data_IF_823205622917
#
_entry.id   IF_823205622917
#
_cell.length_a   1.000
_cell.length_b   1.000
_cell.length_c   1.000
_cell.angle_alpha   90.00
_cell.angle_beta   90.00
_cell.angle_gamma   90.00
#
_symmetry.space_group_name_H-M   'P 1'
#
loop_
_entity.id
_entity.type
_entity.pdbx_description
1 polymer ?
#
# COMPACT_ATOMS: atom_id res chain seq x y z
N UNK A 1 4.35 -11.65 2.28
CA UNK A 1 4.78 -10.61 2.28
C UNK A 1 4.53 -9.02 2.36
N UNK A 2 5.05 -8.23 2.94
CA UNK A 2 4.77 -6.64 3.03
C UNK A 2 5.20 -6.45 1.75
N UNK A 3 4.40 -4.83 1.60
CA UNK A 3 4.92 -4.43 0.22
C UNK A 3 6.01 -4.06 0.57
N UNK A 4 7.10 -3.42 1.41
CA UNK A 4 7.92 -2.67 1.43
C UNK A 4 9.04 -4.06 1.16
N UNK A 5 8.72 -5.34 1.56
CA UNK A 5 10.01 -6.46 1.48
C UNK A 5 9.83 -6.95 0.38
N UNK A 6 8.76 -6.53 -0.63
CA UNK A 6 8.96 -6.50 -2.13
C UNK A 6 9.81 -5.95 -2.83
N UNK A 7 9.52 -4.44 -2.47
CA UNK A 7 10.22 -3.43 -3.40
C UNK A 7 11.42 -3.43 -3.08
N UNK A 8 12.30 -3.96 -1.67
CA UNK A 8 13.49 -3.97 -0.95
C UNK A 8 13.82 -5.24 -1.87
N UNK A 9 13.23 -5.98 -2.41
CA UNK A 9 14.25 -7.12 -3.42
C UNK A 9 13.90 -7.15 -4.31
N UNK A 10 13.26 -5.94 -4.97
CA UNK A 10 13.36 -5.77 -6.44
C UNK A 10 14.83 -4.60 -6.26
N UNK A 11 14.49 -3.85 -5.50
CA UNK A 11 15.49 -3.01 -5.45
C UNK A 11 17.21 -3.35 -5.44
N UNK A 12 17.04 -4.77 -4.57
CA UNK A 12 18.66 -5.57 -4.68
C UNK A 12 18.91 -6.00 -5.76
N UNK A 13 17.54 -6.79 -6.34
CA UNK A 13 17.94 -7.36 -7.67
C UNK A 13 18.48 -6.20 -8.98
N UNK A 14 17.86 -5.16 -8.66
CA UNK A 14 17.98 -3.79 -9.88
C UNK A 14 19.60 -3.41 -9.70
N UNK A 15 19.89 -3.93 -8.53
CA UNK A 15 21.86 -3.17 -8.13
C UNK A 15 22.72 -4.57 -8.19
N UNK A 16 21.96 -5.73 -8.87
CA UNK A 16 22.55 -6.77 -9.33
C UNK A 16 22.96 -6.11 -10.37
N UNK A 17 21.44 -5.76 -11.61
CA UNK A 17 21.18 -5.85 -12.65
C UNK A 17 20.87 -6.84 -13.05
N UNK A 18 19.94 -7.27 -12.83
CA UNK A 18 19.18 -8.37 -12.70
C UNK A 18 17.53 -7.68 -13.24
N UNK A 19 17.09 -6.29 -13.30
CA UNK A 19 16.15 -5.61 -13.63
C UNK A 19 16.53 -4.80 -14.90
N UNK A 20 15.16 -5.03 -15.75
CA UNK A 20 15.47 -4.25 -17.27
C UNK A 20 15.81 -2.76 -17.05
N UNK A 21 16.07 -2.21 -17.58
CA UNK A 21 17.00 -0.28 -17.27
C UNK A 21 15.57 0.30 -17.97
N UNK A 22 14.26 -0.26 -17.77
CA UNK A 22 13.16 0.42 -18.73
C UNK A 22 11.92 0.49 -17.57
N UNK A 23 12.47 -0.28 -16.39
CA UNK A 23 11.90 -0.52 -15.23
C UNK A 23 12.41 0.55 -13.63
N UNK A 24 11.94 1.33 -13.25
CA UNK A 24 12.12 2.39 -12.09
C UNK A 24 12.19 1.64 -11.06
N UNK A 25 13.11 0.95 -10.07
CA UNK A 25 13.29 0.09 -8.87
C UNK A 25 12.28 1.57 -7.65
N UNK A 26 13.71 2.76 -8.04
CA UNK A 26 13.41 3.56 -7.05
C UNK A 26 11.78 4.48 -7.19
N UNK A 27 11.15 4.54 -8.19
CA UNK A 27 10.19 4.73 -8.76
C UNK A 27 8.92 3.83 -7.67
N UNK A 28 8.85 2.39 -8.06
CA UNK A 28 7.89 1.50 -7.62
C UNK A 28 8.23 1.82 -5.84
N UNK A 29 9.43 1.75 -5.15
CA UNK A 29 10.15 1.88 -3.83
C UNK A 29 9.31 2.98 -3.37
N UNK A 30 9.24 4.18 -4.28
CA UNK A 30 8.81 5.32 -3.86
C UNK A 30 7.53 5.70 -3.36
N UNK A 31 6.52 4.95 -4.64
CA UNK A 31 5.21 4.61 -4.26
C UNK A 31 4.51 3.62 -2.99
N UNK A 32 5.28 2.65 -2.86
CA UNK A 32 5.49 1.61 -1.57
C UNK A 32 5.08 2.66 -0.57
N UNK A 33 6.36 3.28 -0.16
CA UNK A 33 6.27 3.75 0.88
C UNK A 33 5.11 5.02 0.84
N UNK A 34 5.01 5.55 -0.18
CA UNK A 34 3.77 7.14 0.06
C UNK A 34 2.35 6.14 0.14
N UNK A 35 2.52 4.98 -0.59
CA UNK A 35 0.88 4.41 -0.15
C UNK A 35 0.78 3.53 1.33
N UNK A 36 2.07 3.01 1.75
CA UNK A 36 1.93 2.71 2.86
C UNK A 36 1.85 3.60 4.28
N UNK A 37 2.44 4.52 3.96
CA UNK A 37 2.11 6.24 4.59
C UNK A 37 0.77 6.79 4.75
N UNK A 38 0.18 6.42 3.91
CA UNK A 38 -1.41 6.97 3.69
C UNK A 38 -2.39 5.74 4.31
N UNK A 39 -2.16 5.16 4.08
CA UNK A 39 -2.84 3.79 4.67
C UNK A 39 -2.53 3.71 6.19
N UNK A 40 -2.00 4.14 6.90
CA UNK A 40 -1.41 4.12 8.41
C UNK A 40 -2.22 5.35 8.53
N UNK A 41 -1.66 6.40 8.18
CA UNK A 41 -2.46 7.89 7.99
C UNK A 41 -4.17 8.18 8.26
N UNK A 42 -4.75 6.95 7.39
CA UNK A 42 -6.29 6.99 7.27
C UNK A 42 -6.62 5.88 7.84
N UNK A 43 -5.93 4.91 8.34
CA UNK A 43 -6.19 4.12 9.41
C UNK A 43 -6.19 5.11 10.92
N UNK A 44 -5.21 5.65 11.31
CA UNK A 44 -5.31 6.37 12.56
C UNK A 44 -6.42 7.36 12.51
N UNK A 45 -6.73 8.11 11.35
CA UNK A 45 -8.02 9.09 11.39
C UNK A 45 -8.69 8.46 11.54
N UNK A 46 -9.10 7.11 11.07
CA UNK A 46 -10.90 6.32 10.60
C UNK A 46 -11.09 6.38 12.23
N UNK A 47 -10.02 5.39 12.95
CA UNK A 47 -10.02 5.01 14.72
C UNK A 47 -10.39 6.00 15.30
N UNK A 48 -9.77 7.40 15.01
CA UNK A 48 -9.79 8.69 15.71
C UNK A 48 -11.38 8.72 15.56
N UNK A 49 -11.81 8.96 14.22
CA UNK A 49 -13.07 9.67 14.07
C UNK A 49 -14.48 8.13 14.68
N UNK A 50 -13.78 7.39 14.77
CA UNK A 50 -14.98 6.09 14.84
C UNK A 50 -14.74 6.41 16.18
N UNK A 51 -13.95 6.48 17.32
CA UNK A 51 -14.20 6.84 18.73
C UNK A 51 -14.96 7.84 19.11
N UNK A 52 -14.73 8.53 18.62
CA UNK A 52 -15.43 9.90 18.42
C UNK A 52 -17.40 9.90 18.01
N UNK A 53 -17.29 9.70 17.15
CA UNK A 53 -18.49 8.74 16.94
C UNK A 53 -19.14 7.82 18.39
N UNK A 54 -18.50 6.96 18.09
CA UNK A 54 -19.00 6.09 19.36
C UNK A 54 -19.44 7.10 21.37
N UNK A 55 -18.44 7.81 21.32
CA UNK A 55 -18.52 8.79 22.27
C UNK A 55 -19.80 9.72 21.94
N UNK A 56 -20.07 10.12 20.90
CA UNK A 56 -21.47 11.23 20.54
C UNK A 56 -22.79 10.67 20.25
N UNK A 57 -23.36 9.17 20.68
CA UNK A 57 -24.55 8.60 20.58
C UNK A 57 -25.33 9.62 20.62
N UNK A 58 -26.26 9.57 19.65
CA UNK A 58 -27.22 10.91 19.74
C UNK A 58 -28.94 10.51 21.35
N UNK A 59 -28.68 11.38 22.39
CA UNK A 59 -29.37 10.45 23.56
C UNK A 59 -30.47 11.34 23.19
N UNK A 60 -31.45 12.14 21.61
CA UNK A 60 -32.35 12.69 21.65
C UNK A 60 -32.31 13.93 21.47
N UNK A 61 -31.68 14.57 21.94
CA UNK A 61 -31.54 16.05 21.43
C UNK A 61 -30.74 16.53 19.80
N UNK A 62 -31.39 17.60 19.32
CA UNK A 62 -30.85 17.68 18.01
C UNK A 62 -28.95 18.37 18.07
N UNK A 63 -28.74 18.71 18.71
CA UNK A 63 -27.22 18.85 18.92
C UNK A 63 -26.78 18.26 18.89
N UNK A 64 -26.89 16.56 19.31
CA UNK A 64 -26.32 15.43 19.52
C UNK A 64 -26.04 14.53 17.89
N UNK A 65 -27.04 15.04 17.44
CA UNK A 65 -28.16 14.16 16.34
C UNK A 65 -27.31 15.10 15.21
N UNK A 66 -26.64 16.00 15.28
CA UNK A 66 -26.33 16.88 13.89
C UNK A 66 -24.92 16.54 14.13
N UNK A 67 -24.12 16.42 15.41
CA UNK A 67 -22.90 15.93 15.34
C UNK A 67 -22.56 14.85 15.29
N UNK A 68 -23.44 13.94 15.80
CA UNK A 68 -23.19 12.84 15.27
C UNK A 68 -23.46 12.10 13.47
N UNK A 69 -24.13 13.42 13.20
CA UNK A 69 -24.17 13.37 11.46
C UNK A 69 -23.30 13.47 10.64
N UNK A 70 -22.05 14.43 11.14
CA UNK A 70 -21.21 14.82 10.77
C UNK A 70 -20.12 13.51 11.14
N UNK A 71 -20.06 13.38 12.25
CA UNK A 71 -18.38 12.40 12.20
C UNK A 71 -19.07 11.06 11.84
N UNK A 72 -20.27 10.91 11.43
CA UNK A 72 -20.67 9.63 10.42
C UNK A 72 -20.13 9.64 9.09
N UNK A 73 -21.06 10.84 8.77
CA UNK A 73 -19.89 11.53 7.30
C UNK A 73 -18.48 10.91 7.01
N UNK A 74 -17.67 11.65 8.42
CA UNK A 74 -16.32 11.41 8.14
C UNK A 74 -15.70 10.13 8.57
N UNK A 75 -17.06 9.07 8.96
CA UNK A 75 -16.22 7.52 8.94
C UNK A 75 -16.00 6.88 7.43
N UNK A 76 -17.23 7.14 7.27
CA UNK A 76 -17.84 6.48 5.63
C UNK A 76 -16.83 7.62 4.85
N UNK A 77 -15.95 8.32 4.59
CA UNK A 77 -15.35 8.96 3.63
C UNK A 77 -13.91 8.30 3.59
N UNK A 78 -13.44 8.18 5.23
CA UNK A 78 -12.25 7.71 5.68
C UNK A 78 -12.32 6.50 5.51
N UNK A 79 -13.24 5.39 5.27
CA UNK A 79 -13.29 3.78 4.94
C UNK A 79 -13.27 3.79 3.35
N UNK A 80 -13.99 4.86 2.89
CA UNK A 80 -13.87 4.76 1.29
C UNK A 80 -12.29 4.94 1.10
N UNK A 81 -11.73 6.20 1.58
CA UNK A 81 -10.39 6.48 1.13
C UNK A 81 -9.55 5.55 1.68
N UNK A 82 -9.30 4.49 2.56
CA UNK A 82 -8.82 3.27 2.83
C UNK A 82 -8.97 2.46 1.66
N UNK A 83 -10.50 2.02 1.72
CA UNK A 83 -10.51 0.61 0.35
C UNK A 83 -10.10 1.17 -0.94
N UNK A 84 -10.18 2.51 -1.19
CA UNK A 84 -9.21 2.71 -2.46
C UNK A 84 -7.71 2.50 -2.30
N UNK A 85 -6.83 3.26 -0.82
CA UNK A 85 -5.52 2.83 -1.14
C UNK A 85 -5.32 0.85 -0.91
N UNK A 86 -6.27 0.36 -0.53
CA UNK A 86 -6.17 -0.92 -0.57
C UNK A 86 -6.22 -1.39 -2.01
N UNK A 87 -7.15 -1.13 -2.47
CA UNK A 87 -7.34 -1.35 -4.52
C UNK A 87 -6.22 -1.26 -4.67
N UNK A 88 -5.11 0.42 -5.03
CA UNK A 88 -3.92 0.81 -5.10
C UNK A 88 -3.28 -0.15 -4.90
N UNK A 89 -3.09 -0.59 -3.29
CA UNK A 89 -2.46 -1.71 -2.98
C UNK A 89 -2.42 -2.93 -3.68
N UNK A 90 -2.97 -3.55 -3.84
CA UNK A 90 -3.35 -4.79 -5.00
C UNK A 90 -2.55 -5.07 -6.02
N UNK A 91 -2.75 -3.53 -6.67
CA UNK A 91 -2.31 -3.53 -8.25
C UNK A 91 -0.97 -3.18 -8.37
N UNK A 92 -0.02 -2.22 -6.81
CA UNK A 92 1.29 -2.27 -7.06
C UNK A 92 1.94 -3.56 -6.71
N UNK A 93 1.29 -4.10 -6.13
CA UNK A 93 1.75 -5.78 -5.53
C UNK A 93 2.05 -6.56 -6.34
N UNK A 94 1.27 -6.34 -6.97
CA UNK A 94 0.94 -7.68 -8.58
C UNK A 94 1.84 -6.99 -9.49
N UNK A 95 2.04 -5.82 -9.75
CA UNK A 95 2.82 -5.42 -10.45
C UNK A 95 4.80 -5.90 -9.85
N UNK A 96 4.94 -5.42 -8.48
CA UNK A 96 6.34 -5.43 -7.82
C UNK A 96 6.07 -7.36 -7.78
N UNK A 97 5.56 -8.26 -7.44
CA UNK A 97 5.57 -9.48 -7.88
C UNK A 97 6.03 -9.74 -8.76
N UNK A 98 5.48 -9.80 -10.24
CA UNK A 98 5.77 -9.95 -11.59
C UNK A 98 7.38 -9.41 -11.84
N UNK A 99 7.73 -7.98 -11.31
CA UNK A 99 9.16 -7.12 -11.66
C UNK A 99 9.76 -8.43 -11.09
N UNK A 100 10.04 -9.22 -9.52
CA UNK A 100 10.92 -9.88 -8.56
C UNK A 100 11.03 -10.87 -9.57
N UNK A 101 9.78 -11.62 -9.84
CA UNK A 101 9.39 -13.22 -10.35
C UNK A 101 10.51 -12.99 -11.83
N UNK A 102 10.12 -11.92 -12.67
CA UNK A 102 10.99 -11.88 -13.67
C UNK A 102 12.33 -12.09 -14.02
N UNK A 103 12.71 -11.12 -12.80
CA UNK A 103 13.96 -10.23 -12.35
C UNK A 103 14.92 -11.88 -11.89
N UNK A 104 14.53 -12.71 -10.95
CA UNK A 104 15.12 -13.97 -10.16
C UNK A 104 15.13 -14.89 -11.33
N UNK A 105 14.20 -15.13 -12.41
CA UNK A 105 13.72 -15.97 -13.81
C UNK A 105 15.75 -15.63 -14.81
N UNK A 106 15.59 -14.11 -14.81
CA UNK A 106 16.88 -13.74 -15.83
C UNK A 106 17.99 -14.30 -15.13
N UNK A 107 18.10 -14.36 -13.33
CA UNK A 107 19.05 -14.64 -13.02
C UNK A 107 19.78 -15.47 -13.01
N UNK A 108 18.70 -16.87 -13.08
CA UNK A 108 18.54 -18.07 -12.65
C UNK A 108 18.88 -19.09 -13.77
N UNK A 109 18.74 -17.84 -14.93
CA UNK A 109 18.90 -18.35 -16.65
C UNK A 109 20.25 -17.90 -17.16
N UNK A 110 20.86 -16.72 -16.69
CA UNK A 110 22.43 -16.69 -16.45
C UNK A 110 23.17 -17.53 -15.99
N UNK A 111 22.93 -17.65 -14.55
CA UNK A 111 23.69 -18.46 -13.22
C UNK A 111 23.65 -20.65 -14.41
N UNK A 112 22.45 -21.00 -14.82
CA UNK A 112 22.39 -21.83 -15.63
C UNK A 112 23.31 -21.60 -17.14
N UNK A 113 23.57 -20.64 -17.61
CA UNK A 113 24.20 -20.33 -18.72
C UNK A 113 25.55 -20.72 -18.51
N UNK A 114 26.08 -20.04 -17.51
CA UNK A 114 27.36 -19.47 -17.04
C UNK A 114 28.06 -21.39 -16.23
N UNK A 115 27.20 -22.20 -15.56
CA UNK A 115 27.60 -22.96 -15.15
C UNK A 115 27.88 -24.76 -16.59
N UNK A 116 27.12 -24.15 -17.68
CA UNK A 116 27.21 -25.09 -18.36
C UNK A 116 28.12 -24.84 -19.83
N UNK A 117 28.75 -23.31 -19.62
CA UNK A 117 30.17 -22.84 -20.62
C UNK A 117 31.72 -23.38 -19.73
#
# INVERSE_FOLDING_TARGET
>A
MPLHELAEALTVLAREGWTPPDRDAASLAQQVRELEAQQAQTQEALQAVEYLQEACEPDGTDATRERWLRLQRRVTSSRLQLARLNEAEVYLRAELERQVWLAQHLRARAESQRAAA
#
